data_IF_000743134001
#
_entry.id   IF_000743134001
#
_cell.length_a   1.000
_cell.length_b   1.000
_cell.length_c   1.000
_cell.angle_alpha   90.00
_cell.angle_beta   90.00
_cell.angle_gamma   90.00
#
_symmetry.space_group_name_H-M   'P 1'
#
loop_
_entity.id
_entity.type
_entity.pdbx_description
1 polymer ?
#
# COMPACT_ATOMS: atom_id res chain seq x y z
N UNK A 1 -25.65 0.71 10.86
CA UNK A 1 -25.03 0.58 10.42
C UNK A 1 -23.92 0.28 10.05
N UNK A 2 -24.45 0.29 10.09
CA UNK A 2 -23.59 0.04 9.17
C UNK A 2 -23.36 -0.04 9.18
N UNK A 3 -23.22 -0.20 9.06
CA UNK A 3 -22.63 -0.48 8.17
C UNK A 3 -22.07 -0.87 8.19
N UNK A 4 -22.57 -0.68 7.81
CA UNK A 4 -22.05 -1.45 7.04
C UNK A 4 -21.64 -1.76 6.97
N UNK A 5 -21.91 -1.28 7.23
CA UNK A 5 -21.14 -2.14 6.29
C UNK A 5 -20.95 -2.56 6.20
N UNK A 6 -20.85 -2.03 6.46
CA UNK A 6 -20.37 -2.89 4.97
C UNK A 6 -19.83 -2.84 4.62
N UNK A 7 -19.68 -2.75 5.15
CA UNK A 7 -19.84 -2.54 3.96
C UNK A 7 -19.83 -4.84 3.89
N UNK A 8 -20.54 -4.37 3.06
CA UNK A 8 -20.76 -5.70 2.62
C UNK A 8 -19.58 -6.00 1.49
N UNK A 9 -19.17 -7.16 1.05
CA UNK A 9 -18.21 -7.48 0.42
C UNK A 9 -18.86 -7.88 -1.04
N UNK A 10 -19.66 -7.89 -1.34
CA UNK A 10 -20.29 -7.85 -2.49
C UNK A 10 -20.51 -6.38 -3.16
N UNK A 11 -20.56 -5.66 -2.01
CA UNK A 11 -20.35 -3.84 -2.62
C UNK A 11 -19.08 -3.50 -2.86
N UNK A 12 -18.41 -4.71 -2.31
CA UNK A 12 -16.73 -4.14 -2.77
C UNK A 12 -16.51 -4.15 -4.31
N UNK A 13 -17.61 -5.03 -4.63
CA UNK A 13 -17.49 -4.50 -6.29
C UNK A 13 -17.56 -3.09 -6.96
N UNK A 14 -18.27 -1.92 -5.93
CA UNK A 14 -17.66 -0.70 -6.79
C UNK A 14 -16.75 -0.44 -6.21
N UNK A 15 -15.32 -0.75 -6.11
CA UNK A 15 -14.29 -0.47 -5.28
C UNK A 15 -13.26 -0.44 -6.77
N UNK A 16 -12.63 0.53 -7.18
CA UNK A 16 -11.76 0.35 -8.01
C UNK A 16 -10.15 -0.30 -7.85
N UNK A 17 -9.77 -0.66 -8.23
CA UNK A 17 -8.58 -1.36 -7.88
C UNK A 17 -7.28 -0.26 -7.52
N UNK A 18 -7.36 0.44 -7.66
CA UNK A 18 -6.48 1.66 -7.25
C UNK A 18 -7.27 2.14 -5.64
N UNK A 19 -8.54 2.24 -4.73
CA UNK A 19 -8.90 2.12 -4.05
C UNK A 19 -8.55 0.56 -2.78
N UNK A 20 -8.19 -0.39 -3.41
CA UNK A 20 -8.38 -1.31 -2.43
C UNK A 20 -6.49 -1.46 -1.78
N UNK A 21 -6.99 -1.68 -0.82
CA UNK A 21 -5.53 -1.70 0.17
C UNK A 21 -4.65 -2.99 0.01
N UNK A 22 -3.33 -2.58 -0.44
CA UNK A 22 -2.42 -3.16 -1.28
C UNK A 22 -1.55 -4.29 0.14
N UNK A 23 -1.52 -5.59 -0.71
CA UNK A 23 -0.46 -6.27 0.52
C UNK A 23 1.11 -5.28 0.25
N UNK A 24 1.83 -6.35 1.21
CA UNK A 24 3.31 -6.01 0.87
C UNK A 24 3.45 -6.41 -0.35
N UNK A 25 3.22 -7.55 -0.64
CA UNK A 25 3.72 -8.30 -2.06
C UNK A 25 3.10 -7.96 -3.05
N UNK A 26 2.38 -6.87 -2.84
CA UNK A 26 1.63 -6.22 -3.97
C UNK A 26 2.68 -5.11 -4.26
N UNK A 27 2.59 -4.19 -2.64
CA UNK A 27 3.38 -3.17 -2.98
C UNK A 27 4.84 -3.48 -3.63
N UNK A 28 5.48 -4.80 -3.09
CA UNK A 28 6.62 -4.96 -3.79
C UNK A 28 6.64 -4.90 -5.13
N UNK A 29 5.46 -5.35 -5.31
CA UNK A 29 5.12 -5.54 -7.16
C UNK A 29 4.80 -4.25 -7.89
N UNK A 30 4.73 -3.87 -7.66
CA UNK A 30 4.37 -2.76 -7.73
C UNK A 30 5.76 -1.22 -7.88
N UNK A 31 6.49 -2.01 -6.85
CA UNK A 31 6.96 -0.54 -6.80
C UNK A 31 8.87 -0.99 -7.46
N UNK A 32 8.75 -2.88 -7.49
CA UNK A 32 9.59 -3.35 -8.69
C UNK A 32 10.87 -3.81 -7.60
N UNK A 33 10.25 -4.34 -6.40
CA UNK A 33 10.97 -4.66 -5.73
C UNK A 33 10.89 -5.67 -4.84
N UNK A 34 11.54 -6.59 -3.97
CA UNK A 34 11.61 -7.62 -3.12
C UNK A 34 10.80 -7.53 -2.07
N UNK A 35 9.61 -8.63 -1.78
CA UNK A 35 8.80 -8.04 -0.36
C UNK A 35 9.29 -7.55 0.91
N UNK A 36 10.83 -8.66 0.81
CA UNK A 36 11.97 -8.06 1.89
C UNK A 36 12.30 -6.65 2.14
N UNK A 37 12.44 -6.13 0.92
CA UNK A 37 12.66 -4.81 0.90
C UNK A 37 11.12 -3.83 1.70
N UNK A 38 10.06 -3.86 1.26
CA UNK A 38 9.37 -3.27 1.90
C UNK A 38 8.92 -3.87 3.31
N UNK A 39 9.24 -4.57 3.35
CA UNK A 39 9.26 -5.04 4.96
C UNK A 39 10.20 -4.56 5.94
N UNK A 40 11.24 -3.90 5.45
CA UNK A 40 12.51 -3.22 6.11
C UNK A 40 12.07 -2.11 6.19
N UNK A 41 11.98 -1.25 4.76
CA UNK A 41 10.81 -0.30 4.30
C UNK A 41 9.87 -0.29 5.87
N UNK A 42 9.43 -0.71 6.19
CA UNK A 42 8.11 -0.89 7.29
C UNK A 42 8.49 -0.74 8.56
N UNK A 43 9.13 -1.60 9.03
CA UNK A 43 10.11 -1.70 10.52
C UNK A 43 10.53 -0.21 10.43
N UNK A 44 11.35 0.22 9.09
CA UNK A 44 12.02 1.76 10.07
C UNK A 44 11.29 2.78 9.48
N UNK A 45 9.58 2.71 9.10
CA UNK A 45 8.91 3.86 8.72
C UNK A 45 9.56 4.14 8.05
N UNK A 46 9.85 4.08 6.90
CA UNK A 46 10.56 4.58 5.79
C UNK A 46 8.78 4.73 4.62
N UNK A 47 7.97 3.92 4.66
CA UNK A 47 7.30 4.08 4.07
C UNK A 47 5.98 4.01 4.05
N UNK A 48 5.24 4.94 3.67
CA UNK A 48 3.64 4.81 4.30
C UNK A 48 2.33 4.00 4.40
N UNK A 49 1.79 3.54 5.19
CA UNK A 49 1.30 1.87 5.51
C UNK A 49 0.59 2.57 6.65
N UNK A 50 -0.76 1.39 6.31
CA UNK A 50 -1.28 1.28 7.85
C UNK A 50 -1.57 -0.19 7.91
N UNK A 51 -1.76 -0.25 9.47
CA UNK A 51 -1.59 -1.65 10.09
C UNK A 51 -3.56 -2.22 10.08
N UNK A 52 -3.82 -2.97 9.87
CA UNK A 52 -5.54 -3.52 9.46
C UNK A 52 -5.24 -5.13 10.65
N UNK A 53 -5.76 -4.25 12.09
CA UNK A 53 -6.51 -5.38 13.54
C UNK A 53 -5.00 -5.37 13.85
N UNK A 54 -4.14 -4.48 13.95
CA UNK A 54 -2.93 -4.59 14.55
C UNK A 54 -1.53 -5.16 13.98
N UNK A 55 -1.89 -6.03 12.94
CA UNK A 55 -0.70 -6.73 12.23
C UNK A 55 -0.93 -7.35 10.86
N UNK A 56 -1.70 -6.86 10.16
CA UNK A 56 -1.90 -7.01 8.82
C UNK A 56 -1.35 -5.83 8.17
N UNK A 57 -0.64 -5.54 7.56
CA UNK A 57 0.43 -4.37 6.78
C UNK A 57 -0.52 -3.97 5.35
N UNK A 58 -0.79 -3.20 4.94
CA UNK A 58 -1.63 -2.84 3.72
C UNK A 58 -0.96 -1.56 3.10
N UNK A 59 -0.88 -1.25 2.05
CA UNK A 59 -0.71 -0.13 1.49
C UNK A 59 -1.30 0.98 0.72
N UNK A 60 -1.88 1.86 0.76
CA UNK A 60 -2.97 2.49 -0.57
C UNK A 60 -1.91 2.75 -1.07
N UNK A 61 -1.78 3.05 -3.21
CA UNK A 61 -1.70 3.04 -4.16
C UNK A 61 -1.31 4.20 -4.26
N UNK A 62 -2.09 5.44 -3.71
CA UNK A 62 -1.67 6.95 -3.97
C UNK A 62 -0.76 7.09 -2.98
N UNK A 63 -0.36 6.55 -2.10
CA UNK A 63 0.29 6.90 -1.34
C UNK A 63 2.01 5.90 -1.34
N UNK A 64 1.87 5.19 -2.24
CA UNK A 64 2.88 4.42 -2.66
C UNK A 64 3.53 5.13 -4.31
N UNK A 65 2.55 5.69 -4.82
CA UNK A 65 3.06 6.60 -5.97
C UNK A 65 3.89 7.46 -5.50
N UNK A 66 3.49 8.28 -4.42
CA UNK A 66 4.57 9.20 -4.21
C UNK A 66 5.91 8.90 -3.65
N UNK A 67 5.57 7.69 -2.76
CA UNK A 67 7.02 7.13 -2.18
C UNK A 67 7.69 6.58 -3.78
N UNK A 68 7.27 6.21 -4.70
CA UNK A 68 7.76 6.02 -5.75
C UNK A 68 8.48 7.02 -6.37
N UNK A 69 7.87 7.90 -6.40
CA UNK A 69 8.25 9.13 -7.23
C UNK A 69 9.19 10.10 -6.43
N UNK A 70 9.16 9.97 -5.17
CA UNK A 70 10.78 10.42 -4.60
C UNK A 70 11.66 9.43 -5.18
N UNK A 71 11.53 8.40 -5.11
CA UNK A 71 12.70 7.22 -5.56
C UNK A 71 13.13 8.04 -7.20
N UNK A 72 12.51 8.17 -7.93
CA UNK A 72 12.64 8.56 -9.22
C UNK A 72 13.53 10.01 -9.20
N UNK A 73 12.72 10.58 -8.42
CA UNK A 73 13.58 12.01 -8.33
C UNK A 73 15.03 11.64 -8.17
N UNK A 74 15.51 10.82 -7.17
CA UNK A 74 16.63 10.87 -6.09
C UNK A 74 17.33 10.40 -7.43
N UNK A 75 16.84 9.42 -7.94
CA UNK A 75 17.76 8.45 -9.27
C UNK A 75 17.88 9.55 -10.14
N UNK A 76 17.44 10.84 -10.00
CA UNK A 76 17.21 11.41 -11.78
C UNK A 76 18.11 12.68 -11.36
N UNK A 77 18.94 12.77 -10.26
CA UNK A 77 19.30 13.65 -9.38
C UNK A 77 20.66 13.33 -8.98
N UNK A 78 20.77 11.92 -9.23
CA UNK A 78 22.26 11.06 -8.84
C UNK A 78 22.90 11.09 -10.25
#
# INVERSE_FOLDING_TARGET
MNQRVLLDPSEGVALHPEEYPLTVREAAKYLGVSPQSVYLWVERKQIPHLRVMGRNIRFLKPDLETFRASFKQEMENA
#
